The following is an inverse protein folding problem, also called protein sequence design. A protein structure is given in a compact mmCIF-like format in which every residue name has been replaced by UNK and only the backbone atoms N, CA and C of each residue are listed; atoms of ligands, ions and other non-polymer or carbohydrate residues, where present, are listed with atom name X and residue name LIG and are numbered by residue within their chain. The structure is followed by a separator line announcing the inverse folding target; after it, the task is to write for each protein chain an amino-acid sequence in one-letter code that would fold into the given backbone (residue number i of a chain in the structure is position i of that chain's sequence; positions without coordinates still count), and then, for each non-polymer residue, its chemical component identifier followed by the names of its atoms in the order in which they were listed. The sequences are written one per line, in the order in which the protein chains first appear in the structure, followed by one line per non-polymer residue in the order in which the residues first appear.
data_IF_431323169352
#
_entry.id   IF_431323169352
#
_cell.length_a   1.000
_cell.length_b   1.000
_cell.length_c   1.000
_cell.angle_alpha   90.00
_cell.angle_beta   90.00
_cell.angle_gamma   90.00
#
_symmetry.space_group_name_H-M   'P 1'
#
loop_
_entity.id
_entity.type
_entity.pdbx_description
1 polymer ?
#
# COMPACT_ATOMS: atom_id res chain seq x y z
N UNK A 1 -34.03 54.93 -19.59
CA UNK A 1 -34.79 54.42 -21.06
C UNK A 1 -33.53 53.86 -21.09
N UNK A 2 -33.98 52.61 -21.97
CA UNK A 2 -32.66 51.85 -22.65
C UNK A 2 -32.02 50.97 -22.00
N UNK A 3 -32.10 49.45 -21.09
CA UNK A 3 -31.60 48.45 -21.17
C UNK A 3 -31.38 47.52 -22.24
N UNK A 4 -30.57 48.43 -23.37
CA UNK A 4 -29.88 47.37 -24.58
C UNK A 4 -28.38 46.81 -23.66
N UNK A 5 -28.25 45.54 -24.23
CA UNK A 5 -27.06 44.94 -24.14
C UNK A 5 -26.27 44.93 -22.31
N UNK A 6 -26.97 45.08 -21.28
CA UNK A 6 -26.20 44.11 -20.09
C UNK A 6 -25.67 45.44 -19.43
N UNK A 7 -25.57 46.34 -20.24
CA UNK A 7 -24.37 47.47 -19.13
C UNK A 7 -25.39 48.10 -18.27
N UNK A 8 -25.11 48.44 -16.95
CA UNK A 8 -25.63 48.98 -15.85
C UNK A 8 -24.45 50.24 -15.74
N UNK A 9 -25.08 51.31 -15.50
CA UNK A 9 -24.42 52.25 -14.86
C UNK A 9 -24.61 52.57 -14.13
N UNK A 10 -23.53 52.49 -13.03
CA UNK A 10 -23.33 53.40 -11.71
C UNK A 10 -22.74 55.05 -11.12
N UNK A 11 -23.82 55.41 -10.63
CA UNK A 11 -23.87 56.92 -10.50
C UNK A 11 -22.22 57.51 -9.76
N UNK A 12 -21.90 58.35 -9.93
CA UNK A 12 -20.36 58.76 -9.56
C UNK A 12 -20.84 59.00 -7.73
N UNK A 13 -21.56 59.22 -7.09
CA UNK A 13 -21.78 58.84 -5.93
C UNK A 13 -22.46 57.75 -5.34
N UNK A 14 -22.05 56.31 -5.72
CA UNK A 14 -22.63 55.21 -5.58
C UNK A 14 -21.80 54.16 -5.77
N UNK A 15 -21.61 53.30 -5.07
CA UNK A 15 -20.92 52.09 -5.26
C UNK A 15 -21.99 50.79 -5.72
N UNK A 16 -21.72 49.84 -6.25
CA UNK A 16 -22.65 49.28 -6.69
C UNK A 16 -21.75 47.72 -6.36
N UNK A 17 -22.82 46.56 -6.06
CA UNK A 17 -22.35 45.03 -5.23
C UNK A 17 -22.44 44.42 -6.59
N UNK A 18 -21.52 43.56 -7.30
CA UNK A 18 -21.69 42.61 -8.66
C UNK A 18 -21.55 41.03 -7.74
N UNK A 19 -22.77 40.32 -8.28
CA UNK A 19 -22.67 39.41 -8.13
C UNK A 19 -22.71 38.46 -9.17
N UNK A 20 -22.31 36.88 -9.01
CA UNK A 20 -22.13 35.79 -10.43
C UNK A 20 -22.98 34.78 -9.85
N UNK A 21 -23.85 34.20 -9.96
CA UNK A 21 -24.66 33.23 -9.93
C UNK A 21 -25.39 33.02 -8.20
N UNK A 22 -25.61 34.43 -7.58
CA UNK A 22 -25.73 34.80 -6.27
C UNK A 22 -24.77 34.53 -5.66
N UNK A 23 -23.52 35.08 -5.90
CA UNK A 23 -22.08 34.63 -4.84
C UNK A 23 -21.74 36.37 -5.24
N UNK A 24 -21.44 36.96 -4.09
CA UNK A 24 -20.46 37.88 -3.99
C UNK A 24 -18.84 38.06 -5.28
N UNK A 25 -18.97 38.68 -6.16
CA UNK A 25 -17.80 38.91 -7.58
C UNK A 25 -17.02 39.72 -7.14
N UNK A 26 -17.88 41.08 -7.29
CA UNK A 26 -16.74 42.39 -7.11
C UNK A 26 -17.63 43.66 -6.70
N UNK A 27 -17.36 44.57 -5.88
CA UNK A 27 -17.55 45.70 -5.78
C UNK A 27 -17.12 47.00 -7.30
N UNK A 28 -18.12 47.10 -7.96
CA UNK A 28 -18.55 48.45 -9.01
C UNK A 28 -18.14 49.48 -8.57
N UNK A 29 -16.94 50.37 -8.87
CA UNK A 29 -16.85 52.12 -8.87
C UNK A 29 -17.51 52.35 -10.12
N UNK A 30 -17.74 53.99 -9.46
CA UNK A 30 -18.79 54.76 -10.21
C UNK A 30 -18.44 54.65 -11.77
N UNK A 31 -19.08 54.06 -12.76
CA UNK A 31 -18.87 53.92 -14.13
C UNK A 31 -20.01 53.12 -14.84
N UNK A 32 -19.68 52.88 -16.22
CA UNK A 32 -20.09 52.09 -16.83
C UNK A 32 -19.88 50.97 -17.02
N UNK A 33 -20.50 49.61 -16.30
CA UNK A 33 -19.95 48.23 -16.71
C UNK A 33 -20.93 47.30 -17.05
N UNK A 34 -20.32 46.28 -18.08
CA UNK A 34 -20.95 45.21 -18.85
C UNK A 34 -21.41 44.58 -17.65
N UNK A 35 -22.55 44.15 -17.75
CA UNK A 35 -23.29 42.90 -16.45
C UNK A 35 -24.15 42.25 -17.58
N UNK A 36 -23.64 41.09 -18.45
CA UNK A 36 -24.65 40.06 -19.22
C UNK A 36 -25.20 39.34 -17.88
N UNK A 37 -26.55 39.61 -17.88
CA UNK A 37 -27.50 39.03 -17.50
C UNK A 37 -27.92 37.26 -17.41
N UNK A 38 -27.56 36.83 -18.73
CA UNK A 38 -27.54 35.88 -19.32
C UNK A 38 -26.46 34.85 -19.06
N UNK A 39 -25.18 35.32 -18.44
CA UNK A 39 -24.07 34.43 -17.52
C UNK A 39 -24.22 34.43 -15.99
N UNK A 40 -25.23 35.16 -15.54
CA UNK A 40 -25.79 35.00 -14.00
C UNK A 40 -25.36 36.21 -13.34
N UNK A 41 -24.75 36.88 -14.21
CA UNK A 41 -24.03 38.78 -13.58
C UNK A 41 -25.84 39.47 -12.98
N UNK A 42 -25.31 39.82 -11.51
CA UNK A 42 -26.38 41.28 -11.38
C UNK A 42 -25.81 41.42 -10.29
N UNK A 43 -26.81 42.93 -9.87
CA UNK A 43 -26.62 43.75 -9.20
C UNK A 43 -27.22 43.16 -7.62
N UNK A 44 -26.49 43.41 -6.67
CA UNK A 44 -26.81 42.52 -5.02
C UNK A 44 -27.73 44.07 -4.83
N UNK A 45 -27.39 45.17 -4.54
CA UNK A 45 -27.86 46.36 -4.37
C UNK A 45 -26.40 47.35 -4.35
N UNK A 46 -26.43 48.32 -4.17
CA UNK A 46 -26.34 50.00 -4.26
C UNK A 46 -25.96 50.68 -2.94
N UNK A 47 -24.81 51.30 -2.82
CA UNK A 47 -24.75 52.28 -1.55
C UNK A 47 -24.41 53.66 -1.74
N UNK A 48 -24.93 54.55 -1.05
CA UNK A 48 -24.90 55.92 -1.63
C UNK A 48 -23.64 56.60 -0.90
N UNK A 49 -22.58 57.16 -1.48
CA UNK A 49 -21.49 57.80 -0.18
C UNK A 49 -21.97 58.92 0.10
N UNK A 50 -22.97 60.11 -1.19
CA UNK A 50 -22.94 61.19 -0.95
C UNK A 50 -24.07 61.56 0.67
N UNK A 51 -25.02 60.28 0.41
CA UNK A 51 -26.05 60.67 1.59
C UNK A 51 -25.68 60.59 3.25
N UNK A 52 -24.25 60.04 3.81
CA UNK A 52 -23.84 59.55 4.48
C UNK A 52 -22.58 60.68 4.87
N UNK A 53 -21.98 61.22 3.92
CA UNK A 53 -21.18 62.32 4.00
C UNK A 53 -21.52 63.72 4.41
N UNK A 54 -23.04 63.86 4.29
CA UNK A 54 -23.80 64.93 4.76
C UNK A 54 -24.15 65.27 6.18
N UNK A 55 -23.92 64.32 6.42
CA UNK A 55 -23.73 63.80 8.16
C UNK A 55 -22.56 63.28 8.90
N UNK A 56 -21.69 64.14 7.97
CA UNK A 56 -20.16 63.43 8.64
C UNK A 56 -19.71 62.40 8.32
N UNK A 57 -20.18 61.25 7.99
CA UNK A 57 -19.68 59.67 8.17
C UNK A 57 -19.09 59.64 6.87
N UNK A 58 -17.70 59.16 7.21
CA UNK A 58 -16.63 58.71 5.80
C UNK A 58 -17.27 57.02 5.95
N UNK A 59 -17.46 56.78 4.96
CA UNK A 59 -17.40 54.95 4.81
C UNK A 59 -16.09 54.23 4.44
N UNK A 60 -15.26 53.76 5.16
CA UNK A 60 -13.85 53.15 5.10
C UNK A 60 -14.12 52.43 4.33
N UNK A 61 -14.94 51.28 4.81
CA UNK A 61 -15.03 49.88 4.38
C UNK A 61 -16.31 49.34 4.40
N UNK A 62 -17.27 48.69 3.75
CA UNK A 62 -18.38 47.75 3.74
C UNK A 62 -18.33 46.05 3.70
N UNK A 63 -18.02 45.77 4.94
CA UNK A 63 -17.87 44.11 4.91
C UNK A 63 -19.41 43.61 5.04
N UNK A 64 -19.40 42.57 4.12
CA UNK A 64 -20.74 41.64 3.75
C UNK A 64 -20.55 40.75 4.80
N UNK A 65 -22.16 41.24 5.23
CA UNK A 65 -22.36 40.04 6.90
C UNK A 65 -22.42 38.79 6.36
N UNK A 66 -23.49 38.34 5.48
CA UNK A 66 -23.81 37.67 5.23
C UNK A 66 -24.70 37.35 3.50
N UNK A 67 -24.60 36.31 2.85
CA UNK A 67 -24.91 35.98 1.23
C UNK A 67 -25.63 35.04 1.32
N UNK A 68 -27.16 34.85 1.16
CA UNK A 68 -27.72 33.83 1.00
C UNK A 68 -28.25 33.21 -0.39
N UNK A 69 -27.54 32.79 -0.89
CA UNK A 69 -28.25 31.95 -2.55
C UNK A 69 -28.75 31.53 -2.27
N UNK A 70 -29.46 30.96 -3.77
CA UNK A 70 -30.71 29.84 -3.34
C UNK A 70 -30.71 28.73 -3.41
N UNK A 71 -31.43 27.99 -2.36
CA UNK A 71 -31.33 26.67 -1.74
C UNK A 71 -31.28 25.52 -2.62
N UNK A 72 -31.48 25.70 -4.19
CA UNK A 72 -30.93 24.60 -4.94
C UNK A 72 -29.24 25.06 -4.76
N UNK A 73 -29.09 25.69 -4.96
CA UNK A 73 -27.43 26.11 -5.62
C UNK A 73 -26.65 26.18 -4.60
N UNK A 74 -26.98 25.95 -3.32
CA UNK A 74 -26.26 25.77 -2.20
C UNK A 74 -26.14 23.73 -1.79
N UNK A 75 -26.94 23.52 -2.15
CA UNK A 75 -27.36 21.97 -2.56
C UNK A 75 -26.50 21.46 -3.46
N UNK A 76 -26.52 21.65 -4.58
CA UNK A 76 -25.57 21.26 -6.15
C UNK A 76 -24.23 21.79 -5.87
N UNK A 77 -23.85 23.05 -4.66
CA UNK A 77 -22.74 23.75 -4.47
C UNK A 77 -21.92 22.51 -3.22
N UNK A 78 -22.78 21.83 -2.57
CA UNK A 78 -22.39 21.41 -1.32
C UNK A 78 -22.08 19.68 -1.59
N UNK A 79 -23.12 19.58 -2.70
CA UNK A 79 -22.41 18.15 -3.76
C UNK A 79 -21.85 18.18 -4.25
N UNK A 80 -21.33 19.05 -5.22
CA UNK A 80 -19.82 19.48 -5.98
C UNK A 80 -18.79 19.03 -5.13
N UNK A 81 -18.95 19.98 -3.82
CA UNK A 81 -17.34 19.79 -2.68
C UNK A 81 -17.20 18.44 -2.41
N UNK A 82 -18.62 18.36 -1.88
CA UNK A 82 -18.37 16.75 -1.07
C UNK A 82 -17.99 15.74 -2.52
N UNK A 83 -18.27 15.17 -3.66
CA UNK A 83 -17.72 14.69 -4.03
C UNK A 83 -16.23 14.88 -4.59
N UNK A 84 -16.20 16.36 -4.60
CA UNK A 84 -14.56 16.62 -5.12
C UNK A 84 -13.63 15.96 -4.12
N UNK A 85 -13.79 16.20 -2.44
CA UNK A 85 -13.75 15.86 -1.11
C UNK A 85 -13.36 14.06 -1.48
N UNK A 86 -14.65 13.47 -1.42
CA UNK A 86 -14.66 11.99 -1.61
C UNK A 86 -13.71 11.34 -2.79
N UNK A 87 -13.50 12.38 -4.01
CA UNK A 87 -13.08 11.26 -4.92
C UNK A 87 -11.37 11.79 -4.67
N UNK A 88 -11.04 12.98 -3.94
CA UNK A 88 -9.38 12.81 -3.47
C UNK A 88 -9.24 11.69 -2.46
N UNK A 89 -10.27 11.66 -1.34
CA UNK A 89 -9.76 10.47 -0.43
C UNK A 89 -10.14 9.22 -1.12
N UNK A 90 -10.67 9.06 -2.30
CA UNK A 90 -10.64 7.40 -2.48
C UNK A 90 -9.45 7.26 -3.60
N UNK A 91 -9.07 7.86 -4.12
CA UNK A 91 -7.36 8.35 -5.08
C UNK A 91 -6.31 7.83 -4.04
N UNK A 92 -6.32 8.93 -2.84
CA UNK A 92 -5.41 8.97 -1.69
C UNK A 92 -5.48 7.06 -1.45
N UNK A 93 -6.49 6.55 -0.41
CA UNK A 93 -6.64 5.25 -0.08
C UNK A 93 -5.93 4.21 -1.47
N UNK A 94 -6.83 4.42 -2.57
CA UNK A 94 -5.83 3.49 -3.38
C UNK A 94 -4.82 3.77 -3.32
N UNK A 95 -3.99 4.86 -3.51
CA UNK A 95 -2.48 4.48 -3.31
C UNK A 95 -2.06 3.93 -2.30
N UNK A 96 -2.64 4.36 -0.72
CA UNK A 96 -2.35 3.39 0.12
C UNK A 96 -2.23 2.06 -0.38
N UNK A 97 -3.45 1.49 -0.52
CA UNK A 97 -3.65 -0.25 -0.99
C UNK A 97 -2.41 -0.66 -1.88
N UNK A 98 -2.49 0.00 -2.80
CA UNK A 98 -1.57 -0.06 -3.39
C UNK A 98 0.02 -0.21 -2.91
N UNK A 99 0.60 0.64 -2.29
CA UNK A 99 1.84 0.61 -1.33
C UNK A 99 1.75 -0.48 -0.45
N UNK A 100 0.79 -1.02 0.56
CA UNK A 100 0.52 -1.51 1.14
C UNK A 100 0.65 -3.33 0.65
N UNK A 101 0.10 -3.51 -0.45
CA UNK A 101 0.19 -5.00 -1.01
C UNK A 101 1.39 -4.83 -1.71
N UNK A 102 2.29 -4.20 -2.90
CA UNK A 102 3.81 -4.36 -3.00
C UNK A 102 4.66 -4.62 -2.08
N UNK A 103 4.44 -3.43 -0.93
CA UNK A 103 5.30 -3.68 0.61
C UNK A 103 5.24 -5.41 1.30
N UNK A 104 4.01 -5.89 1.25
CA UNK A 104 3.55 -7.15 1.34
C UNK A 104 4.42 -7.77 0.99
N UNK A 105 3.99 -7.93 -0.80
CA UNK A 105 4.51 -9.00 -1.49
C UNK A 105 6.02 -8.84 -1.47
N UNK A 106 7.04 -7.72 -1.25
CA UNK A 106 8.47 -7.60 -0.96
C UNK A 106 8.87 -8.57 -0.23
N UNK A 107 7.68 -7.95 0.75
CA UNK A 107 8.23 -8.62 2.64
C UNK A 107 8.40 -10.40 2.61
N UNK A 108 6.61 -10.78 2.14
CA UNK A 108 6.88 -11.99 1.65
C UNK A 108 7.96 -12.83 0.60
N UNK A 109 8.49 -11.96 -0.37
CA UNK A 109 9.33 -12.50 -1.49
C UNK A 109 10.82 -12.73 -0.05
N UNK A 110 11.48 -11.50 0.59
CA UNK A 110 12.70 -11.03 1.15
C UNK A 110 13.00 -12.47 2.48
N UNK A 111 11.66 -12.34 2.86
CA UNK A 111 11.48 -13.44 4.01
C UNK A 111 11.49 -14.91 3.51
N UNK A 112 11.01 -15.47 2.10
CA UNK A 112 11.40 -16.69 1.40
C UNK A 112 13.15 -16.92 1.63
N UNK A 113 13.49 -15.49 0.88
CA UNK A 113 14.75 -15.71 0.12
C UNK A 113 15.87 -16.42 1.65
N UNK A 114 15.39 -15.21 2.37
CA UNK A 114 16.66 -15.52 3.86
C UNK A 114 16.23 -16.30 4.66
N UNK A 115 15.20 -17.23 4.57
CA UNK A 115 15.13 -18.21 4.65
C UNK A 115 15.68 -19.49 4.27
N UNK A 116 15.72 -19.72 3.20
CA UNK A 116 16.41 -20.43 1.62
C UNK A 116 18.12 -20.21 1.85
N UNK A 117 17.98 -18.76 2.34
CA UNK A 117 19.84 -18.64 2.71
C UNK A 117 20.12 -19.55 3.77
N UNK A 118 18.94 -19.30 5.27
CA UNK A 118 19.48 -19.60 6.45
C UNK A 118 19.43 -21.21 6.17
N UNK A 119 18.70 -21.90 5.93
CA UNK A 119 18.80 -23.02 5.45
C UNK A 119 20.15 -23.91 4.71
N UNK A 120 20.52 -22.99 3.39
CA UNK A 120 21.61 -23.32 2.44
C UNK A 120 22.92 -23.13 3.73
N UNK A 121 22.78 -22.23 4.50
CA UNK A 121 23.76 -21.69 5.44
C UNK A 121 23.70 -23.04 6.69
N UNK A 122 22.72 -23.32 6.87
CA UNK A 122 22.64 -24.28 8.01
C UNK A 122 23.11 -25.59 7.18
N UNK A 123 22.68 -25.93 6.48
CA UNK A 123 23.05 -27.24 5.37
C UNK A 123 24.76 -27.50 5.10
N UNK A 124 25.01 -26.36 4.86
CA UNK A 124 26.94 -25.75 5.23
C UNK A 124 27.57 -26.21 6.38
N UNK A 125 27.23 -25.38 7.33
CA UNK A 125 27.44 -26.20 8.92
C UNK A 125 27.81 -27.11 9.26
N UNK A 126 26.09 -27.84 9.12
CA UNK A 126 26.30 -29.28 9.08
C UNK A 126 27.49 -30.21 8.44
N UNK A 127 27.51 -29.96 7.04
CA UNK A 127 28.57 -30.98 6.52
C UNK A 127 29.93 -30.69 6.72
N UNK A 128 30.33 -28.62 6.99
CA UNK A 128 31.55 -28.90 7.60
C UNK A 128 31.85 -29.49 9.15
N UNK A 129 30.71 -29.37 9.91
CA UNK A 129 30.72 -30.08 11.10
C UNK A 129 31.00 -31.47 11.10
N UNK A 130 30.14 -32.29 10.51
CA UNK A 130 30.40 -33.58 10.30
C UNK A 130 31.66 -34.10 9.72
N UNK A 131 32.30 -33.42 8.42
CA UNK A 131 33.68 -33.30 7.99
C UNK A 131 34.51 -33.15 9.44
N UNK A 132 34.52 -32.38 10.31
CA UNK A 132 35.58 -32.20 11.61
C UNK A 132 35.15 -33.22 12.42
N UNK A 133 34.27 -33.98 12.25
CA UNK A 133 33.78 -35.10 13.29
C UNK A 133 34.53 -36.30 12.93
N UNK A 134 34.21 -36.38 11.23
CA UNK A 134 34.54 -37.70 10.93
C UNK A 134 36.05 -38.05 10.92
N UNK A 135 36.88 -36.54 10.70
CA UNK A 135 37.98 -36.56 10.70
C UNK A 135 38.82 -36.61 12.59
N UNK A 136 38.07 -36.14 12.89
CA UNK A 136 38.62 -36.44 15.04
C UNK A 136 38.38 -37.85 14.84
N UNK A 137 37.25 -38.64 14.48
CA UNK A 137 36.69 -39.82 14.96
C UNK A 137 38.12 -40.85 14.47
N UNK A 138 38.36 -40.46 13.10
CA UNK A 138 39.58 -41.24 12.63
C UNK A 138 40.50 -41.38 12.92
N UNK A 139 41.00 -40.36 13.75
CA UNK A 139 42.77 -39.78 14.26
C UNK A 139 42.61 -40.90 15.61
N UNK A 140 41.27 -40.99 16.37
CA UNK A 140 41.30 -41.22 17.51
C UNK A 140 41.13 -42.14 17.92
N UNK A 141 40.46 -43.31 16.90
CA UNK A 141 40.38 -44.77 16.98
C UNK A 141 41.09 -45.64 15.94
N UNK A 142 41.73 -46.26 16.34
CA UNK A 142 42.96 -46.92 15.18
C UNK A 142 41.75 -48.19 14.78
N UNK A 143 41.62 -48.09 13.37
CA UNK A 143 41.04 -48.75 12.50
C UNK A 143 39.47 -48.66 11.89
N UNK A 144 39.21 -47.57 11.99
CA UNK A 144 38.06 -47.28 11.62
C UNK A 144 38.07 -46.38 10.22
N UNK A 145 37.35 -47.05 9.28
CA UNK A 145 37.38 -45.95 8.35
C UNK A 145 36.35 -44.90 7.52
N UNK A 146 36.66 -43.93 7.19
CA UNK A 146 35.50 -42.73 7.13
C UNK A 146 33.73 -43.32 6.69
N UNK A 147 34.50 -44.31 6.14
CA UNK A 147 33.15 -45.10 5.38
C UNK A 147 32.23 -45.67 6.54
N UNK A 148 33.08 -46.41 7.62
CA UNK A 148 32.31 -47.15 8.78
C UNK A 148 31.65 -45.97 9.81
N UNK A 149 32.30 -44.95 9.95
CA UNK A 149 31.82 -43.61 10.62
C UNK A 149 30.42 -43.25 9.98
N UNK A 150 30.20 -43.30 8.47
CA UNK A 150 29.38 -42.54 7.82
C UNK A 150 28.11 -43.34 7.85
N UNK A 151 28.49 -44.89 8.07
CA UNK A 151 26.96 -45.80 8.09
C UNK A 151 26.74 -45.81 9.65
N UNK A 152 27.51 -45.74 10.69
CA UNK A 152 26.96 -45.37 11.64
C UNK A 152 26.01 -44.22 12.09
N UNK A 153 26.55 -43.02 11.45
CA UNK A 153 25.72 -41.54 11.21
C UNK A 153 24.81 -42.16 10.32
N UNK A 154 24.58 -43.17 9.34
CA UNK A 154 23.32 -43.27 8.98
C UNK A 154 21.85 -43.80 9.45
N UNK A 155 22.72 -44.95 10.20
CA UNK A 155 21.82 -45.55 11.33
C UNK A 155 21.55 -44.64 12.46
N UNK A 156 22.15 -44.09 13.30
CA UNK A 156 21.75 -42.80 14.01
C UNK A 156 20.51 -41.93 13.54
N UNK A 157 20.61 -41.28 12.15
CA UNK A 157 19.68 -40.94 11.15
C UNK A 157 18.45 -41.28 11.55
N UNK A 158 18.73 -42.87 11.28
CA UNK A 158 17.39 -43.75 10.71
C UNK A 158 16.33 -43.66 11.84
N UNK A 159 17.13 -43.81 13.49
CA UNK A 159 16.11 -43.61 14.47
C UNK A 159 16.20 -42.59 14.90
N UNK A 160 16.77 -41.47 14.53
CA UNK A 160 16.14 -40.08 14.38
C UNK A 160 14.93 -39.60 14.16
N UNK A 161 14.98 -39.86 12.65
CA UNK A 161 14.03 -40.24 11.71
C UNK A 161 12.42 -40.47 12.31
N UNK A 162 12.80 -41.72 12.56
CA UNK A 162 11.49 -42.79 13.55
C UNK A 162 11.43 -42.27 14.80
N UNK A 163 12.09 -41.37 15.54
CA UNK A 163 11.42 -40.71 16.73
C UNK A 163 10.75 -39.74 16.25
N UNK A 164 11.18 -38.81 15.25
CA UNK A 164 10.27 -37.45 15.00
C UNK A 164 9.29 -37.83 14.41
N UNK A 165 9.19 -38.97 13.47
CA UNK A 165 7.99 -39.49 12.92
C UNK A 165 7.01 -39.74 13.96
N UNK A 166 7.47 -40.61 15.19
CA UNK A 166 6.65 -41.27 16.32
C UNK A 166 6.10 -39.86 17.42
N UNK A 167 7.31 -39.11 17.06
CA UNK A 167 6.66 -37.78 18.61
C UNK A 167 5.28 -36.58 17.91
N UNK A 168 5.66 -37.13 16.22
CA UNK A 168 4.52 -36.26 15.42
C UNK A 168 3.26 -37.22 15.34
N UNK A 169 2.16 -35.91 16.24
CA UNK A 169 0.68 -36.42 16.33
C UNK A 169 0.09 -36.58 14.85
N UNK A 170 0.09 -35.65 14.12
CA UNK A 170 -0.43 -36.48 12.66
C UNK A 170 0.42 -37.60 11.77
N UNK A 171 1.20 -38.32 12.77
CA UNK A 171 0.87 -39.93 11.52
C UNK A 171 0.27 -40.85 12.12
N UNK A 172 -0.57 -41.19 11.24
CA UNK A 172 -1.76 -41.77 11.79
C UNK A 172 -1.06 -43.46 12.03
N UNK A 173 -0.38 -43.99 10.56
CA UNK A 173 0.35 -45.03 10.84
C UNK A 173 1.16 -45.47 9.82
N UNK A 174 2.69 -45.42 10.17
CA UNK A 174 3.75 -45.91 9.21
C UNK A 174 4.42 -47.31 9.73
N UNK A 175 4.01 -47.88 7.88
CA UNK A 175 4.29 -49.39 7.95
C UNK A 175 6.13 -49.03 8.06
N UNK A 176 6.50 -49.69 8.66
CA UNK A 176 8.52 -49.65 8.36
C UNK A 176 8.96 -51.08 7.92
N UNK A 177 9.09 -50.99 7.29
CA UNK A 177 9.87 -52.58 7.18
C UNK A 177 10.87 -53.30 8.40
N UNK A 178 10.49 -53.87 9.12
CA UNK A 178 11.60 -54.17 9.94
C UNK A 178 11.93 -55.79 9.62
N UNK A 179 13.17 -55.75 9.19
CA UNK A 179 13.95 -57.05 8.72
C UNK A 179 15.33 -56.35 9.24
N UNK A 180 16.15 -57.24 9.43
CA UNK A 180 17.60 -57.03 9.88
C UNK A 180 18.51 -56.95 8.51
N UNK A 181 18.19 -56.97 7.40
CA UNK A 181 18.26 -56.65 5.83
C UNK A 181 17.61 -55.50 5.71
N UNK A 182 16.95 -55.30 6.10
CA UNK A 182 16.20 -53.52 5.31
C UNK A 182 17.01 -52.40 5.17
N UNK A 183 17.86 -52.21 6.13
CA UNK A 183 18.70 -50.98 6.13
C UNK A 183 19.95 -51.42 5.28
N UNK A 184 20.57 -52.50 4.97
CA UNK A 184 21.13 -52.73 3.78
C UNK A 184 20.27 -52.78 2.44
N UNK A 185 19.35 -52.98 2.34
CA UNK A 185 18.45 -53.12 1.04
C UNK A 185 18.35 -51.91 0.81
N UNK A 186 17.92 -50.76 1.93
CA UNK A 186 18.01 -49.73 1.54
C UNK A 186 18.92 -48.96 1.07
N UNK A 187 20.16 -49.26 1.94
CA UNK A 187 21.41 -48.44 0.95
C UNK A 187 21.70 -49.26 0.02
N UNK A 188 21.30 -50.13 -0.51
CA UNK A 188 21.65 -50.87 -1.67
C UNK A 188 20.65 -50.19 -3.01
N UNK A 189 19.72 -49.73 -2.48
CA UNK A 189 18.70 -49.05 -3.58
C UNK A 189 18.83 -47.91 -3.83
N UNK A 190 19.08 -46.83 -2.65
CA UNK A 190 19.66 -45.62 -2.54
C UNK A 190 20.82 -45.37 -3.93
N UNK A 191 21.23 -46.78 -3.50
CA UNK A 191 22.79 -46.57 -4.23
C UNK A 191 22.17 -46.93 -5.56
N UNK A 192 21.82 -48.34 -5.92
CA UNK A 192 21.80 -48.05 -7.72
C UNK A 192 20.56 -47.56 -8.30
N UNK A 193 19.78 -46.89 -7.32
CA UNK A 193 19.07 -45.80 -8.07
C UNK A 193 19.80 -44.16 -8.68
N UNK A 194 20.76 -44.01 -7.44
CA UNK A 194 21.74 -43.06 -8.19
C UNK A 194 22.74 -43.45 -9.17
N UNK A 195 23.23 -44.68 -9.20
CA UNK A 195 24.03 -45.18 -10.59
C UNK A 195 22.81 -45.14 -11.52
N UNK A 196 21.54 -45.52 -11.81
CA UNK A 196 20.78 -45.73 -12.64
C UNK A 196 20.70 -44.73 -13.27
N UNK A 197 20.19 -43.34 -12.09
CA UNK A 197 20.11 -42.07 -12.64
C UNK A 197 21.50 -41.12 -14.14
N UNK A 198 22.64 -41.49 -13.23
CA UNK A 198 23.73 -41.30 -13.67
C UNK A 198 23.83 -42.22 -14.98
N UNK A 199 23.21 -43.26 -15.28
CA UNK A 199 23.28 -44.54 -16.53
C UNK A 199 22.51 -43.20 -17.70
N UNK A 200 21.25 -42.52 -17.09
CA UNK A 200 20.32 -41.97 -18.01
C UNK A 200 20.31 -40.29 -18.62
N UNK A 201 21.35 -40.17 -17.86
CA UNK A 201 21.78 -38.69 -18.64
C UNK A 201 22.94 -38.86 -20.24
N UNK A 202 22.95 -39.71 -20.60
CA UNK A 202 23.64 -39.94 -21.98
C UNK A 202 22.79 -40.13 -23.17
#
# INVERSE_FOLDING_TARGET
MGQTLGCVQVDQSTVAVKEHFGKFDDVLEPGCHCLPWCVGYQLAGSLTLRAMSAYGYEIVQTLIVDIEPDAQVKRAMNEINAAARLRVAATEKAEAEKVLQIKRAEGEAESKYLSGLGIARQRQAIVDGLRDSVIAFSENVPGTSAKDVMDMVLVTQYFDTMKEIGASSKSSAVFIPHGPGAVKDIASQIREGLLQGQSVDH
#
